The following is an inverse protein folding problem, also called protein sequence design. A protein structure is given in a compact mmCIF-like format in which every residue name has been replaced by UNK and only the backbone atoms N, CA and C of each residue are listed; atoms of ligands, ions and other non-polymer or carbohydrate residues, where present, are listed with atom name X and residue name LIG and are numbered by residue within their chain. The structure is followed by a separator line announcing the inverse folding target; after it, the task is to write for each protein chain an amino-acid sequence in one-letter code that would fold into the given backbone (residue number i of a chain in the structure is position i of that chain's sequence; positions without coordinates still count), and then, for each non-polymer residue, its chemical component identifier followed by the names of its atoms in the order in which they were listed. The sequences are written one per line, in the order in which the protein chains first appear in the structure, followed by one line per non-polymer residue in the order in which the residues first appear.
data_IF_179337468455
#
_entry.id   IF_179337468455
#
_cell.length_a   1.000
_cell.length_b   1.000
_cell.length_c   1.000
_cell.angle_alpha   90.00
_cell.angle_beta   90.00
_cell.angle_gamma   90.00
#
_symmetry.space_group_name_H-M   'P 1'
#
loop_
_entity.id
_entity.type
_entity.pdbx_description
1 polymer ?
#
# COMPACT_ATOMS: atom_id res chain seq x y z
N UNK A 1 -7.20 5.04 5.03
CA UNK A 1 -6.47 4.32 4.89
C UNK A 1 -5.17 4.64 5.80
N UNK A 2 -4.02 3.88 6.61
CA UNK A 2 -3.06 4.31 7.52
C UNK A 2 -2.09 3.84 6.46
N UNK A 3 -0.48 4.09 7.52
CA UNK A 3 0.52 3.92 6.76
C UNK A 3 1.27 2.63 7.08
N UNK A 4 2.48 2.04 6.27
CA UNK A 4 2.82 0.76 6.81
C UNK A 4 3.90 0.99 8.39
N UNK A 5 3.45 0.25 9.08
CA UNK A 5 3.68 -0.27 10.22
C UNK A 5 3.25 0.64 11.25
N UNK A 6 1.69 1.47 10.72
CA UNK A 6 1.12 2.53 11.90
C UNK A 6 0.82 1.88 13.10
N UNK A 7 0.58 0.94 13.69
CA UNK A 7 0.48 0.38 15.11
C UNK A 7 1.65 0.63 16.09
N UNK A 8 2.60 0.08 15.17
CA UNK A 8 3.76 -0.16 15.95
C UNK A 8 5.39 -0.01 15.41
N UNK A 9 6.42 0.86 15.60
CA UNK A 9 7.74 0.79 14.78
C UNK A 9 8.72 0.25 15.70
N UNK A 10 9.16 -0.87 16.09
CA UNK A 10 9.91 -1.21 17.37
C UNK A 10 11.57 -0.31 17.51
N UNK A 11 12.27 -0.45 18.35
CA UNK A 11 13.53 -0.10 18.32
C UNK A 11 14.75 -1.17 17.37
N UNK A 12 14.01 -2.12 16.87
CA UNK A 12 14.87 -3.39 16.54
C UNK A 12 14.05 -3.96 15.53
N UNK A 13 14.79 -4.85 14.78
CA UNK A 13 13.71 -5.56 14.06
C UNK A 13 12.98 -6.91 14.06
N UNK A 14 13.47 -7.02 15.13
CA UNK A 14 13.03 -8.20 15.86
C UNK A 14 12.17 -8.40 16.23
N UNK A 15 11.88 -7.11 16.89
CA UNK A 15 10.75 -6.70 18.02
C UNK A 15 9.12 -6.56 17.55
N UNK A 16 9.48 -6.85 16.15
CA UNK A 16 8.26 -7.00 15.23
C UNK A 16 7.67 -8.55 15.70
N UNK A 17 8.29 -9.62 15.98
CA UNK A 17 8.28 -11.05 16.61
C UNK A 17 6.98 -10.91 17.91
N UNK A 18 7.17 -9.75 18.59
CA UNK A 18 6.89 -9.63 19.96
C UNK A 18 5.63 -8.67 19.60
N UNK A 19 4.89 -8.67 18.35
CA UNK A 19 3.84 -7.61 18.62
C UNK A 19 3.16 -8.44 16.92
N UNK A 20 3.53 -9.59 17.15
CA UNK A 20 2.87 -10.54 15.80
C UNK A 20 1.44 -10.99 16.01
N UNK A 21 0.46 -10.78 15.66
CA UNK A 21 -0.54 -11.47 15.80
C UNK A 21 -1.08 -12.25 14.94
N UNK A 22 -2.00 -13.29 15.52
CA UNK A 22 -2.44 -14.46 14.61
C UNK A 22 -3.67 -13.57 13.94
N UNK A 23 -3.45 -13.98 12.17
CA UNK A 23 -4.91 -13.81 11.46
C UNK A 23 -6.06 -13.66 11.69
N UNK A 24 -7.01 -12.77 12.09
CA UNK A 24 -7.98 -13.15 13.17
C UNK A 24 -8.38 -12.43 14.28
N UNK A 25 -7.10 -12.50 14.89
CA UNK A 25 -7.20 -12.34 16.35
C UNK A 25 -6.12 -11.51 16.91
N UNK A 26 -5.92 -10.08 17.48
CA UNK A 26 -5.12 -9.24 17.89
C UNK A 26 -5.52 -7.65 17.99
N UNK A 27 -5.40 -7.12 18.96
CA UNK A 27 -6.06 -5.19 19.50
C UNK A 27 -5.41 -4.71 18.07
N UNK A 28 -4.59 -5.06 17.27
CA UNK A 28 -4.72 -4.26 15.75
C UNK A 28 -5.77 -3.93 15.17
N UNK A 29 -6.28 -5.91 14.92
CA UNK A 29 -7.31 -6.02 14.12
C UNK A 29 -8.38 -6.05 14.70
N UNK A 30 -9.01 -6.00 15.91
CA UNK A 30 -10.15 -5.31 16.60
C UNK A 30 -10.47 -4.34 16.55
N UNK A 31 -9.42 -3.26 16.80
CA UNK A 31 -9.17 -1.46 16.49
C UNK A 31 -9.78 -1.20 15.01
N UNK A 32 -9.06 -2.33 14.48
CA UNK A 32 -9.35 -1.41 12.78
C UNK A 32 -10.63 -2.22 12.08
N UNK A 33 -11.27 -3.17 12.60
CA UNK A 33 -12.56 -3.94 12.51
C UNK A 33 -13.50 -2.88 13.15
N UNK A 34 -13.46 -2.57 14.24
CA UNK A 34 -14.54 -1.46 14.93
C UNK A 34 -14.29 0.06 14.44
N UNK A 35 -13.41 0.51 14.14
CA UNK A 35 -13.39 1.46 13.70
C UNK A 35 -13.94 2.04 12.30
N UNK A 36 -13.87 0.61 11.54
CA UNK A 36 -14.58 0.47 10.31
C UNK A 36 -16.23 0.13 10.62
N UNK A 37 -16.64 -0.20 11.38
CA UNK A 37 -18.06 -0.54 11.45
C UNK A 37 -18.50 1.00 12.24
N UNK A 38 -17.93 1.45 13.03
CA UNK A 38 -18.21 2.58 14.11
C UNK A 38 -18.38 3.73 13.05
N UNK A 39 -17.78 3.83 11.93
CA UNK A 39 -17.49 4.95 10.51
C UNK A 39 -18.12 4.68 9.93
N UNK A 40 -18.46 3.44 9.56
CA UNK A 40 -19.56 2.94 8.30
C UNK A 40 -18.18 3.15 7.17
N UNK A 41 -16.91 3.04 7.26
CA UNK A 41 -15.72 3.25 6.18
C UNK A 41 -15.29 2.13 5.63
N UNK A 42 -14.71 1.92 4.55
CA UNK A 42 -13.77 1.07 4.35
C UNK A 42 -12.27 1.62 4.75
N UNK A 43 -11.46 0.51 5.25
CA UNK A 43 -10.55 0.95 6.00
C UNK A 43 -9.06 -0.62 5.55
N UNK A 44 -8.39 0.60 4.49
CA UNK A 44 -7.13 -0.17 4.47
C UNK A 44 -6.38 0.04 5.61
N UNK A 45 -5.79 -0.80 6.42
CA UNK A 45 -5.10 -0.65 7.98
C UNK A 45 -3.58 -0.43 7.68
N UNK A 46 -2.79 -0.27 7.11
CA UNK A 46 -1.69 0.17 6.39
C UNK A 46 -0.83 -1.01 6.63
N UNK A 47 -0.33 -1.64 7.59
CA UNK A 47 0.52 -2.71 7.84
C UNK A 47 0.58 -2.95 9.19
N UNK A 48 0.61 -4.45 9.52
CA UNK A 48 0.90 -4.94 10.87
C UNK A 48 1.32 -6.11 10.48
N UNK A 49 2.40 -6.62 11.67
CA UNK A 49 3.05 -7.79 11.73
C UNK A 49 2.00 -9.18 12.16
N UNK A 50 1.89 -10.38 11.54
CA UNK A 50 1.07 -11.43 11.22
C UNK A 50 1.87 -12.62 11.65
N UNK A 51 1.32 -13.30 12.24
CA UNK A 51 2.42 -14.77 12.79
C UNK A 51 2.50 -15.62 11.08
N UNK A 52 3.50 -16.03 11.34
CA UNK A 52 4.08 -17.05 10.29
C UNK A 52 3.85 -18.75 10.73
N UNK A 53 3.52 -19.66 10.02
CA UNK A 53 3.58 -21.10 10.03
C UNK A 53 4.64 -21.53 10.86
N UNK A 54 6.14 -21.31 10.60
CA UNK A 54 7.51 -21.26 10.66
C UNK A 54 7.74 -20.47 12.28
N UNK A 55 6.71 -19.56 12.69
CA UNK A 55 7.47 -19.23 14.20
C UNK A 55 8.38 -18.40 14.58
N UNK A 56 9.15 -18.30 13.11
CA UNK A 56 10.39 -17.41 13.49
C UNK A 56 10.39 -15.96 12.69
N UNK A 57 9.55 -15.59 11.81
CA UNK A 57 9.17 -14.94 10.67
C UNK A 57 8.12 -14.14 11.16
N UNK A 58 7.59 -12.77 10.74
CA UNK A 58 5.99 -12.41 10.41
C UNK A 58 5.98 -11.87 9.10
N UNK A 59 4.84 -11.98 8.48
CA UNK A 59 4.45 -11.34 7.23
C UNK A 59 4.47 -10.03 7.50
N UNK A 60 4.87 -9.17 6.45
CA UNK A 60 4.41 -7.32 6.80
C UNK A 60 2.99 -7.49 6.09
N UNK A 61 1.74 -7.19 6.74
CA UNK A 61 0.61 -7.58 6.40
C UNK A 61 -0.29 -6.32 5.92
N UNK A 62 -0.98 -5.80 4.69
CA UNK A 62 -2.10 -4.89 4.41
C UNK A 62 -3.63 -5.70 4.65
N UNK A 63 -4.36 -5.13 5.75
CA UNK A 63 -5.51 -5.55 5.99
C UNK A 63 -6.66 -4.56 5.53
N UNK A 64 -7.22 -5.05 4.58
CA UNK A 64 -8.59 -4.31 4.32
C UNK A 64 -10.01 -4.88 5.11
N UNK A 65 -10.27 -3.60 5.47
CA UNK A 65 -11.82 -3.62 6.45
C UNK A 65 -12.84 -3.30 5.20
N UNK A 66 -14.20 -3.94 5.95
CA UNK A 66 -15.70 -3.05 5.34
C UNK A 66 -16.24 -2.44 5.73
N UNK A 67 -17.32 -1.69 5.91
CA UNK A 67 -18.29 -0.89 6.69
C UNK A 67 -18.66 -1.70 7.76
N UNK A 68 -19.07 -2.60 7.44
CA UNK A 68 -19.30 -3.60 8.50
C UNK A 68 -18.53 -4.00 9.60
N UNK A 69 -17.34 -3.59 9.42
CA UNK A 69 -16.13 -4.53 10.01
C UNK A 69 -15.08 -5.71 9.96
N UNK A 70 -16.03 -6.49 8.94
CA UNK A 70 -15.64 -7.48 8.29
C UNK A 70 -14.27 -7.25 7.50
N UNK A 71 -13.36 -8.23 7.78
CA UNK A 71 -11.97 -8.34 6.68
C UNK A 71 -12.24 -8.91 5.63
N UNK A 72 -12.04 -8.14 4.72
CA UNK A 72 -12.70 -8.23 3.14
C UNK A 72 -11.27 -8.24 2.54
N UNK A 73 -9.96 -8.42 2.77
CA UNK A 73 -8.83 -8.71 1.88
C UNK A 73 -7.39 -8.80 2.87
N UNK A 74 -6.61 -9.57 2.86
CA UNK A 74 -5.05 -9.52 3.32
C UNK A 74 -4.30 -9.68 2.19
N UNK A 75 -3.21 -8.51 2.28
CA UNK A 75 -2.10 -8.91 1.24
C UNK A 75 -0.86 -8.73 1.96
N UNK A 76 -0.19 -9.84 2.11
CA UNK A 76 1.55 -10.25 2.23
C UNK A 76 1.86 -9.10 1.44
N UNK A 77 3.56 -8.44 1.73
CA UNK A 77 4.21 -7.57 1.33
C UNK A 77 5.02 -8.68 0.53
N UNK A 78 5.21 -8.74 -1.01
CA UNK A 78 5.90 -9.51 -1.88
C UNK A 78 7.42 -9.39 -2.10
N UNK A 79 7.25 -7.85 -2.22
CA UNK A 79 8.96 -7.31 -2.44
C UNK A 79 9.49 -6.88 -0.61
N UNK A 80 10.52 -7.70 -0.48
CA UNK A 80 11.27 -6.90 0.68
C UNK A 80 12.23 -6.81 0.99
N UNK A 81 12.25 -5.43 1.49
CA UNK A 81 13.73 -4.60 1.56
C UNK A 81 14.59 -5.22 1.90
N UNK A 82 16.20 -4.86 0.98
CA UNK A 82 17.18 -5.42 1.36
C UNK A 82 18.16 -4.21 0.48
N UNK A 83 18.90 -3.75 1.37
CA UNK A 83 20.51 -2.93 0.91
C UNK A 83 21.69 -3.54 1.12
N UNK A 84 22.88 -3.22 0.82
CA UNK A 84 24.63 -3.37 1.17
C UNK A 84 25.17 -1.97 0.68
N UNK A 85 25.81 -1.63 1.14
CA UNK A 85 26.21 -0.18 0.32
C UNK A 85 27.63 -0.55 0.68
N UNK A 86 28.29 -1.83 1.53
CA UNK A 86 29.48 -2.07 2.02
C UNK A 86 30.25 -1.63 3.45
N UNK A 87 29.49 -0.61 4.10
CA UNK A 87 28.80 0.19 5.40
C UNK A 87 28.03 -0.10 6.09
N UNK A 88 26.90 -0.03 5.32
CA UNK A 88 25.88 -0.59 5.97
C UNK A 88 24.88 -1.27 5.31
N UNK A 89 24.60 -3.04 6.02
CA UNK A 89 23.54 -3.43 5.35
C UNK A 89 22.40 -3.77 6.31
N UNK A 90 21.31 -3.64 5.73
CA UNK A 90 19.59 -4.41 5.68
C UNK A 90 19.19 -5.49 5.06
N UNK A 91 18.65 -6.26 5.77
CA UNK A 91 17.74 -7.10 5.19
C UNK A 91 16.18 -7.69 5.90
N UNK A 92 15.28 -6.96 5.38
CA UNK A 92 14.04 -7.51 6.08
C UNK A 92 13.71 -8.88 5.97
N UNK A 93 13.83 -9.63 5.30
CA UNK A 93 13.73 -11.16 5.21
C UNK A 93 14.19 -11.86 6.03
N UNK A 94 15.32 -11.62 6.88
CA UNK A 94 15.96 -12.03 8.34
C UNK A 94 14.79 -12.31 9.31
N UNK A 95 13.56 -11.42 9.59
CA UNK A 95 12.39 -11.48 10.02
C UNK A 95 11.11 -11.17 9.86
N UNK A 96 11.12 -10.74 8.39
CA UNK A 96 9.49 -10.63 7.56
C UNK A 96 9.58 -12.06 6.39
N UNK A 97 8.70 -12.43 6.37
CA UNK A 97 8.47 -13.58 5.08
C UNK A 97 7.68 -12.77 4.29
N UNK A 98 8.07 -13.54 2.96
CA UNK A 98 7.51 -12.61 1.13
C UNK A 98 6.31 -13.37 1.36
N UNK A 99 4.92 -12.19 0.79
CA UNK A 99 3.77 -12.95 0.28
C UNK A 99 4.45 -12.96 -1.45
N UNK A 100 3.25 -13.90 -1.54
CA UNK A 100 3.56 -14.23 -2.70
C UNK A 100 2.01 -13.95 -4.32
N UNK A 101 1.55 -13.05 -3.57
CA UNK A 101 0.39 -13.30 -4.60
C UNK A 101 0.14 -11.58 -5.14
N UNK A 102 -0.09 -10.98 -5.50
CA UNK A 102 -1.09 -9.69 -6.06
C UNK A 102 -2.58 -9.81 -5.29
N UNK A 103 -2.80 -8.98 -4.97
CA UNK A 103 -4.65 -8.59 -4.31
C UNK A 103 -5.03 -7.64 -4.60
N UNK A 104 -6.13 -8.05 -4.87
CA UNK A 104 -7.42 -6.79 -5.56
C UNK A 104 -8.58 -7.08 -4.87
N UNK A 105 -8.98 -6.28 -4.44
CA UNK A 105 -10.35 -5.85 -3.98
C UNK A 105 -11.46 -5.19 -4.45
N UNK A 106 -12.71 -5.02 -4.83
CA UNK A 106 -14.12 -4.29 -4.91
C UNK A 106 -14.75 -3.84 -3.69
N UNK A 107 -14.63 -2.64 -4.01
CA UNK A 107 -15.27 -1.70 -2.90
C UNK A 107 -16.53 -0.40 -3.55
N UNK A 108 -17.36 -0.59 -2.98
CA UNK A 108 -18.83 -0.01 -3.44
C UNK A 108 -18.82 1.69 -2.44
N UNK A 109 -18.89 2.50 -3.36
CA UNK A 109 -18.83 3.63 -2.52
C UNK A 109 -20.01 4.02 -2.23
N UNK A 110 -20.33 5.20 -1.44
CA UNK A 110 -21.53 5.92 -1.23
C UNK A 110 -22.47 6.07 -2.34
N UNK A 111 -21.70 6.85 -3.12
CA UNK A 111 -22.86 7.12 -4.43
C UNK A 111 -23.13 6.44 -5.55
N UNK A 112 -22.77 4.56 -5.31
CA UNK A 112 -23.16 3.72 -5.71
C UNK A 112 -21.67 3.08 -6.88
N UNK A 113 -21.14 4.44 -7.04
CA UNK A 113 -19.94 3.80 -7.70
C UNK A 113 -18.78 2.11 -7.63
N UNK A 114 -18.51 1.19 -8.38
CA UNK A 114 -18.03 0.38 -7.79
C UNK A 114 -16.08 0.48 -8.35
N UNK A 115 -15.33 0.58 -7.28
CA UNK A 115 -13.94 0.71 -7.62
C UNK A 115 -12.75 -0.65 -7.17
N UNK A 116 -12.21 -0.94 -8.18
CA UNK A 116 -11.61 -2.09 -8.20
C UNK A 116 -9.94 -1.60 -7.67
N UNK A 117 -9.66 -1.99 -6.56
CA UNK A 117 -8.60 -1.41 -5.60
C UNK A 117 -7.12 -2.73 -5.78
N UNK A 118 -6.36 -2.28 -5.93
CA UNK A 118 -4.84 -3.05 -5.93
C UNK A 118 -4.02 -2.65 -4.68
N UNK A 119 -3.70 -3.37 -4.00
CA UNK A 119 -2.92 -3.71 -2.90
C UNK A 119 -1.40 -3.86 -2.98
N UNK A 120 -0.47 -2.91 -2.75
CA UNK A 120 0.45 -2.75 -2.50
C UNK A 120 1.63 -2.32 -1.16
N UNK A 121 3.09 -2.85 -0.98
CA UNK A 121 3.28 -2.02 0.02
C UNK A 121 4.93 -1.68 -0.03
N UNK A 122 5.17 -0.21 -0.16
CA UNK A 122 6.22 0.34 0.20
C UNK A 122 7.25 -0.08 -0.90
N UNK A 123 7.89 -1.09 -0.74
CA UNK A 123 9.05 -1.73 -1.73
C UNK A 123 8.82 -2.17 -3.03
N UNK A 124 7.56 -2.80 -2.86
CA UNK A 124 6.72 -2.89 -3.97
C UNK A 124 6.54 -2.09 -5.29
N UNK A 125 6.69 -0.87 -4.71
CA UNK A 125 6.89 0.63 -5.57
C UNK A 125 7.92 0.37 -6.48
N UNK A 126 9.00 -0.26 -6.36
CA UNK A 126 9.95 -0.30 -7.63
C UNK A 126 9.97 -1.71 -8.35
N UNK A 127 9.17 -2.55 -8.09
CA UNK A 127 8.55 -3.57 -9.33
C UNK A 127 7.74 -3.38 -10.14
N UNK A 128 7.62 -2.79 -11.35
CA UNK A 128 6.37 -2.24 -12.04
C UNK A 128 5.95 -3.49 -12.54
N UNK A 129 6.23 -4.84 -12.53
CA UNK A 129 5.33 -6.09 -12.73
C UNK A 129 4.43 -6.31 -12.52
N UNK A 130 4.82 -5.99 -10.57
CA UNK A 130 3.30 -6.23 -9.68
C UNK A 130 1.87 -5.28 -9.91
N UNK A 131 2.49 -4.31 -10.69
CA UNK A 131 1.18 -3.25 -10.75
C UNK A 131 1.02 -3.38 -12.30
N UNK A 132 1.58 -4.06 -13.30
CA UNK A 132 1.49 -4.72 -14.76
C UNK A 132 0.32 -5.57 -14.55
N UNK A 133 0.59 -6.47 -13.68
CA UNK A 133 -0.56 -7.51 -12.80
C UNK A 133 -1.92 -7.23 -12.60
N UNK A 134 -1.70 -5.79 -11.94
CA UNK A 134 -2.72 -5.42 -11.25
C UNK A 134 -3.69 -4.31 -12.22
N UNK A 135 -2.76 -4.20 -13.40
CA UNK A 135 -3.50 -3.39 -14.34
C UNK A 135 -4.34 -4.21 -14.90
N UNK A 136 -4.48 -5.17 -14.87
CA UNK A 136 -5.14 -6.72 -15.59
C UNK A 136 -4.77 -7.06 -16.76
N UNK A 137 -4.76 -8.33 -17.91
CA UNK A 137 -4.67 -8.34 -18.92
C UNK A 137 -3.49 -9.82 -18.89
N UNK A 138 -2.41 -9.72 -17.20
CA UNK A 138 -1.31 -10.58 -17.38
C UNK A 138 -2.05 -11.40 -15.95
N UNK A 139 -1.55 -12.26 -15.97
CA UNK A 139 -1.82 -13.80 -14.69
C UNK A 139 -3.17 -13.77 -14.28
N UNK A 140 -4.36 -13.54 -15.20
CA UNK A 140 -5.54 -14.21 -14.67
C UNK A 140 -6.28 -12.68 -14.15
N UNK A 141 -5.79 -11.66 -14.15
CA UNK A 141 -6.74 -10.70 -13.67
C UNK A 141 -7.18 -9.70 -14.87
N UNK A 142 -8.58 -10.23 -15.04
CA UNK A 142 -9.54 -9.30 -16.63
C UNK A 142 -9.53 -8.25 -16.49
N UNK A 143 -9.62 -7.37 -15.75
CA UNK A 143 -9.79 -5.90 -15.37
C UNK A 143 -8.62 -4.98 -15.00
N UNK A 144 -8.77 -3.99 -15.45
CA UNK A 144 -7.50 -2.92 -14.78
C UNK A 144 -7.92 -2.55 -13.32
N UNK A 145 -7.74 -2.02 -12.24
CA UNK A 145 -7.26 -1.53 -11.15
C UNK A 145 -7.97 -0.24 -11.49
N UNK A 146 -8.67 0.09 -10.77
CA UNK A 146 -8.84 1.65 -10.86
C UNK A 146 -8.72 2.69 -9.53
N UNK A 147 -7.64 1.73 -8.56
CA UNK A 147 -7.28 2.73 -7.34
C UNK A 147 -6.37 1.81 -7.35
N UNK A 148 -4.63 2.16 -6.74
CA UNK A 148 -3.74 1.50 -5.89
C UNK A 148 -3.51 2.11 -4.20
N UNK A 149 -3.76 1.23 -3.96
CA UNK A 149 -3.17 1.90 -2.69
C UNK A 149 -2.10 0.73 -2.06
N UNK A 150 -1.13 1.86 -1.21
CA UNK A 150 0.10 1.45 -1.24
C UNK A 150 0.71 2.28 0.47
N UNK A 151 0.69 1.55 1.62
CA UNK A 151 0.88 1.75 2.98
C UNK A 151 2.48 2.30 2.50
N UNK A 152 3.23 2.74 2.96
CA UNK A 152 4.71 2.97 3.13
C UNK A 152 5.43 2.92 4.34
N UNK A 153 7.04 3.08 4.67
CA UNK A 153 7.66 3.74 5.74
C UNK A 153 8.99 3.64 4.51
N UNK A 154 9.41 5.17 3.42
CA UNK A 154 10.34 4.75 2.90
C UNK A 154 11.05 6.27 3.69
N UNK A 155 12.66 5.46 3.69
CA UNK A 155 13.91 6.40 4.12
C UNK A 155 13.92 7.61 3.21
N UNK A 156 14.28 8.50 4.24
CA UNK A 156 14.26 9.84 3.55
C UNK A 156 15.09 10.32 2.84
N UNK A 157 16.25 9.26 2.91
CA UNK A 157 17.18 9.39 1.35
C UNK A 157 16.75 9.44 0.62
N UNK A 158 15.57 7.44 0.08
CA UNK A 158 15.47 6.78 -1.29
C UNK A 158 14.11 7.75 -1.45
N UNK A 159 13.32 8.07 -0.45
CA UNK A 159 12.35 9.09 -0.39
C UNK A 159 12.20 10.52 -1.26
N UNK A 160 13.35 10.93 -1.16
CA UNK A 160 13.83 12.21 -1.76
C UNK A 160 14.17 11.84 -3.23
N UNK A 161 14.65 11.15 -3.64
CA UNK A 161 14.87 10.89 -4.84
C UNK A 161 13.89 10.03 -5.68
N UNK A 162 13.36 9.01 -5.13
CA UNK A 162 12.14 7.89 -5.74
C UNK A 162 10.82 8.05 -5.80
N UNK A 163 10.39 8.64 -4.74
CA UNK A 163 8.99 8.49 -4.41
C UNK A 163 7.69 9.20 -5.00
N UNK A 164 7.78 10.32 -5.23
CA UNK A 164 7.06 11.01 -6.22
C UNK A 164 7.25 10.46 -7.75
N UNK A 165 8.40 10.22 -8.13
CA UNK A 165 8.54 9.98 -9.22
C UNK A 165 8.10 7.93 -10.00
N UNK A 166 7.93 7.59 -9.09
CA UNK A 166 7.51 6.45 -8.79
C UNK A 166 6.22 6.29 -8.53
N UNK A 167 5.28 6.72 -7.87
CA UNK A 167 4.14 6.75 -7.92
C UNK A 167 3.29 7.55 -9.00
N UNK A 168 3.85 8.85 -9.47
CA UNK A 168 3.06 9.54 -10.66
C UNK A 168 3.92 7.94 -12.01
N UNK A 169 4.90 8.17 -11.66
CA UNK A 169 4.92 6.51 -12.82
C UNK A 169 3.51 5.28 -12.81
N UNK A 170 3.75 5.17 -11.49
CA UNK A 170 2.66 3.73 -11.26
C UNK A 170 1.42 4.14 -11.97
N UNK A 171 0.74 5.65 -11.88
CA UNK A 171 -0.59 6.22 -12.10
C UNK A 171 -0.69 6.46 -13.21
N UNK A 172 0.17 6.74 -14.14
CA UNK A 172 0.29 7.40 -15.69
C UNK A 172 0.35 5.72 -16.80
N UNK A 173 1.36 5.11 -16.42
CA UNK A 173 1.51 3.86 -16.50
C UNK A 173 0.15 2.45 -16.59
N UNK A 174 0.07 2.58 -15.72
CA UNK A 174 -1.05 2.00 -15.11
C UNK A 174 -2.78 2.53 -15.29
N UNK A 175 -2.77 3.52 -15.89
CA UNK A 175 -3.87 4.66 -15.94
C UNK A 175 -5.00 4.36 -14.87
N UNK A 176 -4.54 4.98 -13.77
CA UNK A 176 -5.60 4.65 -12.60
C UNK A 176 -4.76 5.74 -11.50
N UNK A 177 -5.88 5.74 -10.11
CA UNK A 177 -5.25 6.52 -9.68
C UNK A 177 -4.44 5.68 -8.32
N UNK A 178 -3.45 6.38 -7.93
CA UNK A 178 -2.76 5.80 -6.52
C UNK A 178 -2.75 6.58 -5.26
N UNK A 179 -3.18 5.93 -4.54
CA UNK A 179 -3.18 6.93 -3.07
C UNK A 179 -1.78 5.87 -2.00
N UNK A 180 -0.96 6.54 -1.68
CA UNK A 180 0.12 6.39 -0.86
C UNK A 180 0.62 6.95 0.20
N UNK A 181 0.25 6.33 1.01
CA UNK A 181 0.38 6.46 2.61
C UNK A 181 1.84 6.29 3.51
N UNK A 182 2.45 7.45 3.68
CA UNK A 182 3.98 7.53 3.89
C UNK A 182 4.31 7.37 5.52
N UNK A 183 5.03 7.06 6.55
CA UNK A 183 5.17 7.16 7.66
C UNK A 183 5.93 8.62 7.50
N UNK A 184 6.56 9.66 8.31
CA UNK A 184 6.92 10.59 8.00
C UNK A 184 8.20 11.19 9.08
N UNK A 185 9.00 11.57 9.31
CA UNK A 185 9.69 12.26 10.27
C UNK A 185 10.88 11.34 10.89
N UNK A 186 11.16 11.67 12.12
CA UNK A 186 12.12 10.80 12.42
C UNK A 186 11.39 10.12 14.45
N UNK A 187 10.91 8.64 13.91
CA UNK A 187 10.94 7.87 15.03
C UNK A 187 11.78 7.84 16.03
N UNK A 188 11.67 6.91 17.23
CA UNK A 188 12.24 6.91 18.58
C UNK A 188 13.20 5.79 18.39
N UNK A 189 13.23 5.32 17.39
CA UNK A 189 14.18 4.42 16.96
C UNK A 189 15.56 5.33 15.61
N UNK A 190 15.67 6.14 15.50
CA UNK A 190 16.47 7.15 14.98
C UNK A 190 16.31 7.20 13.61
N UNK A 191 15.31 5.86 12.97
CA UNK A 191 14.58 5.83 11.59
C UNK A 191 14.58 7.34 11.18
N UNK A 192 14.58 7.67 9.91
CA UNK A 192 13.78 8.65 9.51
C UNK A 192 13.28 8.64 8.00
N UNK A 193 12.06 8.62 8.16
CA UNK A 193 10.99 8.26 6.90
C UNK A 193 10.02 9.46 6.21
N UNK A 194 10.45 9.22 4.71
CA UNK A 194 10.07 10.51 4.15
C UNK A 194 8.49 11.09 4.02
N UNK A 195 7.68 10.46 4.90
CA UNK A 195 6.49 10.92 4.59
C UNK A 195 6.10 11.18 3.14
N UNK A 196 5.53 12.60 2.75
CA UNK A 196 5.11 12.96 1.33
C UNK A 196 3.88 11.90 0.86
N UNK A 197 2.96 11.84 1.88
CA UNK A 197 1.67 11.13 1.39
C UNK A 197 1.08 12.24 0.53
N UNK A 198 0.37 11.21 -0.58
CA UNK A 198 -0.12 11.62 -1.59
C UNK A 198 -1.10 11.32 -2.45
N UNK A 199 -2.57 11.59 -2.96
CA UNK A 199 -2.73 11.58 -4.06
C UNK A 199 -2.48 11.43 -5.75
N UNK A 200 -2.48 10.80 -6.28
CA UNK A 200 -1.98 10.89 -8.18
C UNK A 200 -2.82 10.25 -9.00
N UNK A 201 -3.32 11.46 -9.26
CA UNK A 201 -4.77 11.14 -10.86
C UNK A 201 -4.05 10.31 -11.84
N UNK A 202 -4.86 9.87 -12.58
CA UNK A 202 -4.65 8.45 -13.51
C UNK A 202 -3.65 9.20 -15.07
N UNK A 203 -3.63 10.58 -14.94
CA UNK A 203 -2.72 11.40 -16.03
C UNK A 203 -1.44 12.06 -14.82
N UNK A 204 -1.27 11.33 -13.70
CA UNK A 204 0.33 11.51 -12.64
C UNK A 204 -0.02 13.50 -12.59
N UNK A 205 -0.92 13.72 -12.29
CA UNK A 205 -1.04 14.81 -11.38
C UNK A 205 -1.65 14.45 -10.41
N UNK A 206 -0.76 15.53 -9.16
CA UNK A 206 -1.17 15.17 -7.91
C UNK A 206 -2.00 16.04 -7.14
N UNK A 207 -3.03 15.23 -6.52
CA UNK A 207 -4.02 15.32 -6.26
C UNK A 207 -4.22 16.54 -4.97
N UNK A 208 -3.25 16.11 -4.37
CA UNK A 208 -3.49 16.19 -2.64
C UNK A 208 -1.94 15.48 -2.32
N UNK A 209 -1.68 16.06 -1.13
CA UNK A 209 -0.56 15.98 -0.55
C UNK A 209 0.24 16.34 0.52
N UNK A 210 0.47 15.52 1.67
CA UNK A 210 0.99 15.88 2.78
C UNK A 210 2.77 16.14 3.09
N UNK A 211 3.73 16.40 2.83
CA UNK A 211 5.01 16.33 2.87
C UNK A 211 5.63 16.08 4.08
N UNK A 212 5.32 16.75 5.03
CA UNK A 212 6.02 16.32 6.41
C UNK A 212 4.88 15.91 7.65
N UNK A 213 5.10 15.28 8.58
CA UNK A 213 4.46 15.65 9.56
C UNK A 213 3.20 14.70 9.94
N UNK A 214 2.52 14.92 11.10
CA UNK A 214 1.50 14.16 10.38
C UNK A 214 0.31 15.43 10.05
N UNK A 215 -0.58 13.95 9.69
CA UNK A 215 -2.02 14.81 8.67
C UNK A 215 -2.56 13.88 8.09
N UNK A 216 -3.52 14.23 6.86
CA UNK A 216 -4.65 13.84 6.14
C UNK A 216 -4.62 14.26 4.99
N UNK A 217 -4.60 13.24 3.67
CA UNK A 217 -4.31 13.55 2.54
C UNK A 217 -5.74 13.36 1.98
N UNK A 218 -6.87 14.15 1.61
CA UNK A 218 -7.85 13.80 0.66
C UNK A 218 -8.18 14.78 -0.52
N UNK A 219 -8.67 13.86 -1.22
CA UNK A 219 -8.78 13.65 -2.73
C UNK A 219 -10.03 13.36 -3.30
N UNK A 220 -10.82 13.86 -4.53
CA UNK A 220 -11.79 12.90 -4.78
C UNK A 220 -11.44 12.01 -5.89
N UNK A 221 -12.47 11.18 -5.92
CA UNK A 221 -11.72 10.29 -7.07
C UNK A 221 -13.32 10.09 -8.11
N UNK A 222 -12.58 10.41 -9.39
CA UNK A 222 -13.97 10.55 -10.64
C UNK A 222 -13.89 9.13 -11.81
N UNK A 223 -15.15 8.56 -11.74
CA UNK A 223 -15.23 7.49 -12.26
C UNK A 223 -15.21 7.95 -13.77
N UNK A 224 -15.44 9.03 -14.30
CA UNK A 224 -15.66 9.47 -15.78
C UNK A 224 -14.26 9.82 -16.29
N UNK A 225 -13.33 10.68 -15.34
CA UNK A 225 -12.23 11.16 -15.30
C UNK A 225 -11.34 9.98 -15.75
N UNK A 226 -11.33 8.65 -15.21
CA UNK A 226 -10.50 7.79 -15.11
C UNK A 226 -10.81 7.21 -16.74
N UNK A 227 -12.19 6.82 -16.91
CA UNK A 227 -12.80 6.39 -17.95
C UNK A 227 -12.25 7.16 -19.29
N UNK A 228 -12.13 8.80 -19.17
CA UNK A 228 -11.63 9.20 -20.27
C UNK A 228 -10.39 9.10 -21.13
N UNK A 229 -9.37 9.27 -19.55
CA UNK A 229 -7.94 8.80 -19.67
C UNK A 229 -8.01 7.38 -20.34
N UNK A 230 -8.62 6.48 -20.06
CA UNK A 230 -8.57 5.13 -20.51
C UNK A 230 -8.32 5.59 -22.15
N UNK A 231 -10.01 5.72 -22.33
CA UNK A 231 -10.51 6.21 -23.93
C UNK A 231 -9.47 7.11 -24.31
N UNK A 232 -8.78 7.89 -24.22
CA UNK A 232 -8.56 9.12 -25.09
C UNK A 232 -6.62 8.92 -25.17
N UNK A 233 -6.18 7.29 -24.47
CA UNK A 233 -5.07 7.06 -24.51
C UNK A 233 -4.67 5.68 -24.01
N UNK A 234 -5.49 5.09 -25.24
CA UNK A 234 -5.45 3.58 -24.69
C UNK A 234 -4.52 2.46 -24.51
N UNK A 235 -3.45 2.81 -23.65
CA UNK A 235 -1.88 2.48 -24.08
C UNK A 235 -2.46 0.91 -23.05
N UNK A 236 -3.08 0.09 -22.62
CA UNK A 236 -3.26 -0.34 -21.75
C UNK A 236 -3.99 -1.75 -22.96
N UNK A 237 -4.76 -1.54 -24.00
CA UNK A 237 -5.07 -2.33 -24.74
C UNK A 237 -3.89 -2.39 -25.96
N UNK A 238 -2.64 -1.72 -25.83
CA UNK A 238 -1.68 -1.77 -26.90
C UNK A 238 -0.58 -2.76 -26.56
N UNK A 239 -0.85 -3.40 -25.57
CA UNK A 239 0.00 -4.09 -24.50
C UNK A 239 0.79 -5.16 -25.71
N UNK A 240 1.26 -5.83 -25.90
CA UNK A 240 2.18 -6.68 -26.51
C UNK A 240 2.85 -8.36 -25.77
N UNK A 241 3.18 -7.87 -24.49
CA UNK A 241 3.82 -8.72 -23.69
C UNK A 241 3.24 -8.76 -22.64
#
# INVERSE_FOLDING_TARGET
MLPEYFAAMGHRDQDKLAHAEALGNGPVQDFLADAARTLGLWIVGGTLPLRTGDGTRVTNSSLAFAPTGERVARYDKIHLFQFDNGRERYEEARVVAAGRQPVTLDIGARDGSLWRVGLSVCYDLRFPELYRHLAGGVGGNDKPVDLIVMPAAFTETTGRAHWEILLRARAIENQCYVLAVGQGGRHENDRETHGNSMVVGPWGDILDRKLKGPGVVIADFDPTYLAEVRASLPALRHRVL
#
